data_IF_013208189378
#
_entry.id   IF_013208189378
#
_cell.length_a   1.000
_cell.length_b   1.000
_cell.length_c   1.000
_cell.angle_alpha   90.00
_cell.angle_beta   90.00
_cell.angle_gamma   90.00
#
_symmetry.space_group_name_H-M   'P 1'
#
loop_
_entity.id
_entity.type
_entity.pdbx_description
1 polymer ?
#
# COMPACT_ATOMS: atom_id res chain seq x y z
N UNK A 1 -13.57 14.41 23.69
CA UNK A 1 -12.75 13.77 23.35
C UNK A 1 -11.73 14.68 23.20
N UNK A 2 -10.84 14.28 23.57
CA UNK A 2 -9.49 14.83 22.56
C UNK A 2 -8.79 14.84 21.17
N UNK A 3 -8.30 15.42 20.55
CA UNK A 3 -8.38 15.36 19.32
C UNK A 3 -6.77 15.21 18.84
N UNK A 4 -6.35 14.68 19.48
CA UNK A 4 -4.73 14.46 19.65
C UNK A 4 -3.90 13.29 18.29
N UNK A 5 -5.15 11.94 18.06
CA UNK A 5 -4.68 11.27 16.98
C UNK A 5 -4.66 11.44 15.72
N UNK A 6 -4.07 11.35 15.09
CA UNK A 6 -4.04 11.44 13.42
C UNK A 6 -3.27 9.88 13.13
N UNK A 7 -4.64 9.58 11.65
CA UNK A 7 -4.42 8.66 10.80
C UNK A 7 -4.19 9.24 9.76
N UNK A 8 -2.71 9.21 8.95
CA UNK A 8 -2.78 9.14 7.81
C UNK A 8 -2.26 10.67 7.31
N UNK A 9 -2.24 11.72 8.24
CA UNK A 9 -2.45 12.98 8.78
C UNK A 9 -3.77 13.93 9.01
N UNK A 10 -4.97 13.17 9.18
CA UNK A 10 -6.16 13.55 9.58
C UNK A 10 -6.46 13.16 10.63
N UNK A 11 -7.10 14.04 11.21
CA UNK A 11 -7.63 13.54 13.09
C UNK A 11 -8.68 12.77 13.13
N UNK A 12 -8.34 11.57 13.37
CA UNK A 12 -9.62 10.35 14.00
C UNK A 12 -9.78 10.59 15.24
N UNK A 13 -11.19 10.84 15.78
CA UNK A 13 -11.76 10.14 17.19
C UNK A 13 -12.70 9.24 17.15
N UNK A 14 -13.19 8.24 15.78
CA UNK A 14 -13.68 7.46 16.05
C UNK A 14 -13.03 5.96 16.32
N UNK A 15 -12.99 5.55 17.82
CA UNK A 15 -12.60 4.14 18.59
C UNK A 15 -12.72 3.15 17.49
N UNK A 16 -13.98 2.80 16.95
CA UNK A 16 -13.68 1.91 16.08
C UNK A 16 -13.60 1.98 14.61
N UNK A 17 -12.53 3.11 14.30
CA UNK A 17 -11.79 3.52 12.95
C UNK A 17 -10.99 2.01 12.68
N UNK A 18 -11.26 1.90 11.12
CA UNK A 18 -10.28 0.27 10.84
C UNK A 18 -9.49 0.58 10.38
N UNK A 19 -7.90 0.64 11.09
CA UNK A 19 -6.53 1.24 10.48
C UNK A 19 -6.30 -0.40 9.76
N UNK A 20 -5.56 0.23 8.78
CA UNK A 20 -5.28 -0.47 7.61
C UNK A 20 -3.40 -0.95 7.77
N UNK A 21 -3.02 -1.86 7.42
CA UNK A 21 -1.76 -2.26 6.87
C UNK A 21 -1.46 -0.46 5.99
N UNK A 22 -0.36 -0.51 6.40
CA UNK A 22 1.06 0.65 6.06
C UNK A 22 0.07 2.56 6.25
N UNK A 23 -0.82 2.05 7.12
CA UNK A 23 -1.22 3.56 7.61
C UNK A 23 -0.25 4.07 8.84
N UNK A 24 -0.29 5.29 8.73
CA UNK A 24 0.66 6.14 9.83
C UNK A 24 -0.27 6.89 10.53
N UNK A 25 0.42 6.46 12.02
CA UNK A 25 -0.42 7.11 13.37
C UNK A 25 0.16 8.15 13.63
N UNK A 26 -0.09 9.10 14.10
CA UNK A 26 0.49 10.35 14.53
C UNK A 26 -0.18 11.15 15.71
N UNK A 27 1.03 11.25 16.74
CA UNK A 27 0.43 11.67 18.10
C UNK A 27 0.77 12.96 18.19
N UNK A 28 0.21 13.96 17.90
CA UNK A 28 0.37 15.09 18.14
C UNK A 28 1.57 15.68 19.36
N UNK A 29 0.30 15.24 20.70
CA UNK A 29 0.81 15.41 22.11
C UNK A 29 2.54 15.06 22.59
N UNK A 30 2.73 13.63 21.53
CA UNK A 30 4.41 13.06 22.19
C UNK A 30 5.23 13.55 20.91
N UNK A 31 4.69 13.95 19.89
CA UNK A 31 5.30 13.93 18.40
C UNK A 31 5.99 12.81 18.01
N UNK A 32 5.26 11.64 18.25
CA UNK A 32 5.54 10.32 17.65
C UNK A 32 4.53 10.01 16.57
N UNK A 33 5.28 8.93 16.25
CA UNK A 33 4.89 8.54 14.29
C UNK A 33 5.02 7.48 14.41
N UNK A 34 3.96 6.72 14.41
CA UNK A 34 4.17 5.23 14.43
C UNK A 34 3.53 4.92 12.53
N UNK A 35 3.24 3.30 12.62
CA UNK A 35 3.56 2.60 10.93
C UNK A 35 2.81 1.47 11.38
N UNK A 36 1.77 1.44 11.05
CA UNK A 36 0.74 -0.20 11.19
C UNK A 36 1.58 -0.74 9.78
N UNK A 37 2.52 -2.35 10.74
CA UNK A 37 3.06 -2.95 9.43
C UNK A 37 3.14 -4.61 10.55
N UNK A 38 2.48 -5.20 9.75
CA UNK A 38 3.29 -6.85 9.77
C UNK A 38 4.69 -7.39 10.16
N UNK A 39 4.74 -7.75 11.18
CA UNK A 39 6.66 -7.84 11.66
C UNK A 39 6.95 -8.86 10.63
N UNK A 40 8.66 -8.31 10.22
CA UNK A 40 9.87 -8.38 10.80
C UNK A 40 10.89 -7.64 10.55
N UNK A 41 10.53 -6.53 9.92
CA UNK A 41 11.67 -5.16 9.09
C UNK A 41 11.15 -4.40 8.74
N UNK A 42 10.24 -3.39 9.78
CA UNK A 42 9.49 -2.30 8.94
C UNK A 42 10.27 -1.20 8.32
N UNK A 43 9.54 -0.58 7.35
CA UNK A 43 9.63 0.67 6.77
C UNK A 43 8.63 1.44 5.84
N UNK A 44 8.66 2.39 5.58
CA UNK A 44 8.34 2.99 4.25
C UNK A 44 6.36 3.16 3.77
N UNK A 45 5.58 4.05 3.86
CA UNK A 45 4.48 4.21 2.98
C UNK A 45 4.27 4.25 1.88
N UNK A 46 3.91 2.97 1.54
CA UNK A 46 3.80 2.45 -0.22
C UNK A 46 2.24 1.53 -0.07
N UNK A 47 1.33 2.25 -0.96
CA UNK A 47 0.01 1.45 -1.39
C UNK A 47 0.68 0.89 -2.06
N UNK A 48 -0.25 -0.73 -2.34
CA UNK A 48 -0.80 -1.23 -3.67
C UNK A 48 -2.01 -1.01 -4.29
N UNK A 49 -1.57 -0.96 -5.68
CA UNK A 49 -2.91 -0.60 -6.07
C UNK A 49 -3.68 -1.60 -6.44
N UNK A 50 -4.95 -1.51 -6.26
CA UNK A 50 -6.13 -2.86 -6.45
C UNK A 50 -6.60 -2.99 -7.71
N UNK A 51 -7.19 -1.64 -7.99
CA UNK A 51 -7.64 -1.37 -9.46
C UNK A 51 -7.65 -0.29 -10.06
N UNK A 52 -7.65 -0.10 -11.14
CA UNK A 52 -7.27 0.92 -12.17
C UNK A 52 -8.79 0.83 -12.93
N UNK A 53 -9.26 1.50 -13.18
CA UNK A 53 -10.49 1.96 -14.21
C UNK A 53 -10.89 3.59 -14.79
N UNK A 54 -11.46 3.02 -15.87
CA UNK A 54 -11.95 4.75 -16.47
C UNK A 54 -13.09 4.84 -16.04
N UNK A 55 -13.56 5.98 -15.39
CA UNK A 55 -14.47 6.55 -14.47
C UNK A 55 -15.34 7.22 -15.62
N UNK A 56 -16.35 8.41 -15.22
CA UNK A 56 -17.01 9.08 -15.99
C UNK A 56 -16.30 10.16 -16.98
N UNK A 57 -16.24 10.42 -17.85
CA UNK A 57 -15.87 11.10 -19.15
C UNK A 57 -14.45 11.02 -19.13
N UNK A 58 -14.18 9.46 -19.09
CA UNK A 58 -12.54 8.95 -19.84
C UNK A 58 -11.50 9.46 -18.87
N UNK A 59 -12.12 9.86 -17.73
CA UNK A 59 -10.50 9.77 -16.56
C UNK A 59 -10.74 8.74 -16.15
N UNK A 60 -8.94 8.39 -16.43
CA UNK A 60 -8.78 7.10 -15.26
C UNK A 60 -8.37 7.41 -13.74
N UNK A 61 -8.80 6.40 -13.24
CA UNK A 61 -9.07 6.23 -11.42
C UNK A 61 -8.28 5.01 -11.15
N UNK A 62 -7.33 5.22 -10.38
CA UNK A 62 -6.51 4.37 -9.67
C UNK A 62 -7.31 4.06 -8.11
N UNK A 63 -7.18 2.85 -7.74
CA UNK A 63 -8.34 2.83 -6.21
C UNK A 63 -6.70 2.09 -5.56
N UNK A 64 -6.01 2.15 -4.02
CA UNK A 64 -5.26 1.67 -3.72
C UNK A 64 -6.14 0.73 -2.48
N UNK A 65 -5.35 0.03 -2.19
CA UNK A 65 -6.24 -0.91 -0.61
C UNK A 65 -6.35 0.02 0.34
N UNK A 66 -6.37 0.77 0.88
CA UNK A 66 -6.44 1.74 2.15
C UNK A 66 -7.51 2.88 1.42
N UNK A 67 -8.78 2.55 0.43
CA UNK A 67 -9.59 3.15 -0.36
C UNK A 67 -9.34 4.39 -1.09
N UNK A 68 -8.16 4.74 -1.07
CA UNK A 68 -7.85 6.03 -1.65
C UNK A 68 -8.13 6.00 -3.05
N UNK A 69 -8.78 6.92 -3.44
CA UNK A 69 -9.11 7.05 -5.21
C UNK A 69 -8.20 8.58 -5.53
N UNK A 70 -7.34 7.87 -6.66
CA UNK A 70 -6.45 8.66 -6.94
C UNK A 70 -6.43 9.12 -8.64
N UNK A 71 -6.83 9.71 -8.73
CA UNK A 71 -7.60 10.67 -10.50
C UNK A 71 -6.16 10.75 -11.65
N UNK A 72 -6.08 10.97 -12.65
CA UNK A 72 -5.04 10.90 -13.58
C UNK A 72 -3.53 9.93 -13.64
N UNK A 73 -3.55 8.77 -12.78
CA UNK A 73 -2.50 8.16 -12.56
C UNK A 73 -1.66 8.04 -13.84
N UNK A 74 -0.22 7.91 -13.71
CA UNK A 74 0.69 7.09 -14.57
C UNK A 74 0.30 6.72 -15.26
N UNK A 75 0.23 6.79 -16.88
CA UNK A 75 -0.35 4.89 -17.31
C UNK A 75 0.16 3.50 -17.26
N UNK A 76 1.65 3.86 -16.87
CA UNK A 76 2.46 2.73 -16.60
C UNK A 76 2.54 2.08 -15.88
N UNK A 77 1.42 2.51 -14.73
CA UNK A 77 1.53 2.01 -13.63
C UNK A 77 -0.03 1.01 -13.63
N UNK A 78 0.30 -0.98 -13.10
CA UNK A 78 -0.47 -1.34 -13.01
C UNK A 78 -1.26 -2.06 -12.01
N UNK A 79 -1.72 -2.73 -12.41
CA UNK A 79 -3.00 -3.41 -10.77
C UNK A 79 -1.65 -4.11 -9.93
N UNK A 80 -1.51 -4.08 -9.22
CA UNK A 80 -0.39 -4.94 -7.98
C UNK A 80 0.67 -4.26 -7.99
N UNK A 81 0.86 -2.66 -8.70
CA UNK A 81 2.06 -1.97 -8.89
C UNK A 81 1.78 -1.16 -6.98
N UNK A 82 3.16 -1.04 -6.60
CA UNK A 82 2.94 0.48 -5.27
C UNK A 82 3.47 1.04 -5.28
N UNK A 83 2.45 2.07 -5.03
CA UNK A 83 2.83 3.77 -5.50
C UNK A 83 3.27 4.07 -4.17
N UNK A 84 4.09 5.46 -4.01
CA UNK A 84 4.33 6.09 -2.55
C UNK A 84 3.34 7.26 -3.15
N UNK A 85 3.08 7.60 -2.25
CA UNK A 85 2.11 8.89 -1.66
C UNK A 85 2.68 9.53 -0.82
N UNK A 86 2.59 10.94 -1.19
CA UNK A 86 2.47 12.63 -0.19
C UNK A 86 1.38 12.29 0.59
N UNK A 87 1.43 12.50 1.94
CA UNK A 87 0.33 12.27 3.07
C UNK A 87 -0.40 13.47 2.71
N UNK A 88 0.60 14.91 2.59
CA UNK A 88 0.15 16.14 3.23
C UNK A 88 -0.78 16.04 1.74
N UNK A 89 -0.35 15.90 0.39
CA UNK A 89 -0.73 16.75 -1.22
C UNK A 89 -1.80 15.38 -1.35
N UNK A 90 -1.45 13.83 -0.83
CA UNK A 90 -1.85 13.05 -1.79
C UNK A 90 -1.54 12.54 -3.10
N UNK A 91 -0.60 13.46 -3.80
CA UNK A 91 -0.09 12.75 -4.88
C UNK A 91 0.61 12.01 -4.43
N UNK A 92 1.00 10.87 -6.21
CA UNK A 92 1.92 9.90 -6.23
C UNK A 92 3.36 10.89 -6.43
N UNK A 93 4.49 10.41 -5.43
CA UNK A 93 5.09 10.43 -5.98
C UNK A 93 6.28 10.08 -6.62
N UNK A 94 6.09 8.55 -6.71
CA UNK A 94 6.93 7.42 -7.48
C UNK A 94 5.94 6.29 -7.61
N UNK A 95 6.70 4.92 -8.38
CA UNK A 95 5.81 4.06 -7.96
C UNK A 95 7.01 2.81 -8.27
N UNK A 96 6.51 1.55 -7.93
CA UNK A 96 7.62 0.13 -7.41
C UNK A 96 6.77 -0.52 -8.53
N UNK A 97 7.10 -1.63 -9.67
CA UNK A 97 6.49 -2.48 -10.54
C UNK A 97 6.66 -3.82 -10.08
N UNK A 98 5.27 -4.21 -9.68
CA UNK A 98 5.23 -5.80 -9.06
C UNK A 98 5.75 -6.73 -9.91
N UNK A 99 7.04 -6.81 -9.96
CA UNK A 99 8.03 -7.62 -11.48
C UNK A 99 9.22 -8.42 -10.29
N UNK A 100 9.47 -9.48 -11.02
CA UNK A 100 10.96 -10.36 -11.31
C UNK A 100 12.05 -9.28 -10.61
N UNK A 101 12.76 -9.77 -9.37
CA UNK A 101 13.82 -8.81 -8.94
C UNK A 101 13.38 -7.87 -7.84
N UNK A 102 12.53 -7.49 -7.62
CA UNK A 102 11.45 -6.19 -6.56
C UNK A 102 11.37 -7.54 -5.24
N UNK A 103 11.79 -6.32 -4.56
CA UNK A 103 11.33 -6.81 -2.92
C UNK A 103 9.86 -6.76 -2.72
N UNK A 104 9.82 -8.06 -1.77
CA UNK A 104 7.85 -7.92 -1.29
C UNK A 104 7.67 -8.16 0.09
N UNK A 105 6.43 -8.00 0.27
CA UNK A 105 6.09 -8.66 2.09
C UNK A 105 4.58 -9.22 1.53
N UNK A 106 4.43 -10.38 2.47
CA UNK A 106 3.19 -11.32 2.50
C UNK A 106 2.32 -10.31 3.09
N UNK A 107 1.41 -10.11 2.46
CA UNK A 107 0.44 -10.20 3.39
C UNK A 107 -1.07 -10.89 3.73
N UNK A 108 -0.62 -12.11 3.14
CA UNK A 108 -1.93 -12.81 3.60
C UNK A 108 -1.40 -14.54 3.69
N UNK A 109 -2.17 -15.57 4.24
CA UNK A 109 -1.91 -16.93 4.37
C UNK A 109 -0.73 -17.36 5.33
N UNK A 110 -0.38 -18.53 4.87
CA UNK A 110 0.47 -19.28 6.34
C UNK A 110 2.01 -18.38 6.30
N UNK A 111 2.32 -17.54 5.22
CA UNK A 111 3.36 -16.75 5.52
C UNK A 111 3.50 -15.66 5.55
N UNK A 112 2.34 -15.11 6.45
CA UNK A 112 2.48 -13.81 6.42
C UNK A 112 3.32 -12.98 7.14
N UNK A 113 3.68 -11.90 6.81
CA UNK A 113 5.24 -10.35 7.77
C UNK A 113 6.32 -10.99 6.91
N UNK A 114 6.40 -12.39 5.98
CA UNK A 114 7.41 -12.54 4.92
C UNK A 114 8.35 -11.66 4.06
N UNK A 115 9.30 -11.51 4.38
CA UNK A 115 9.90 -10.29 3.20
C UNK A 115 10.65 -11.00 2.33
N UNK A 116 10.68 -10.92 0.90
CA UNK A 116 11.80 -11.89 -0.21
C UNK A 116 11.46 -10.92 -1.21
N UNK A 117 12.67 -11.61 -2.15
CA UNK A 117 12.70 -10.79 -3.68
C UNK A 117 11.75 -11.82 -4.65
N UNK A 118 11.05 -11.14 -5.53
CA UNK A 118 10.47 -12.33 -6.37
C UNK A 118 11.49 -13.12 -7.63
N UNK A 119 11.23 -14.42 -7.55
CA UNK A 119 12.03 -14.83 -8.18
C UNK A 119 11.59 -15.25 -9.47
N UNK A 120 10.48 -15.49 -9.59
CA UNK A 120 9.07 -15.99 -10.76
C UNK A 120 8.26 -15.69 -10.93
N UNK A 121 7.35 -15.33 -11.75
CA UNK A 121 6.02 -15.21 -12.51
C UNK A 121 5.32 -16.07 -13.19
N UNK A 122 4.77 -16.96 -12.64
CA UNK A 122 3.87 -18.25 -13.61
C UNK A 122 2.87 -17.15 -13.56
N UNK A 123 2.35 -17.56 -15.04
CA UNK A 123 0.82 -16.97 -15.60
C UNK A 123 -0.18 -18.08 -15.51
N UNK A 124 -1.24 -17.82 -14.92
CA UNK A 124 -2.53 -18.66 -15.54
C UNK A 124 -3.36 -18.38 -15.91
N UNK A 125 -4.05 -18.27 -17.48
CA UNK A 125 -5.00 -17.72 -17.84
C UNK A 125 -6.61 -18.07 -16.54
N UNK A 126 -6.96 -17.29 -16.13
CA UNK A 126 -8.17 -16.91 -15.38
C UNK A 126 -8.44 -17.31 -13.96
N UNK A 127 -6.61 -17.72 -13.54
CA UNK A 127 -6.41 -17.77 -12.26
C UNK A 127 -5.67 -16.71 -12.00
N UNK A 128 -5.22 -16.46 -10.70
CA UNK A 128 -4.59 -15.73 -9.74
C UNK A 128 -2.96 -16.01 -10.23
N UNK A 129 -2.43 -15.35 -10.58
CA UNK A 129 -0.51 -15.17 -11.03
C UNK A 129 -0.05 -15.92 -9.71
N UNK A 130 0.74 -16.93 -10.32
CA UNK A 130 1.82 -17.22 -8.97
C UNK A 130 3.24 -16.53 -9.05
N UNK A 131 3.49 -16.38 -7.73
CA UNK A 131 4.86 -15.70 -7.48
C UNK A 131 5.45 -16.07 -6.62
N UNK A 132 6.97 -17.17 -7.05
CA UNK A 132 7.68 -17.21 -5.90
C UNK A 132 8.87 -16.44 -5.73
N UNK A 133 9.01 -16.40 -4.09
CA UNK A 133 9.80 -16.02 -3.56
C UNK A 133 10.43 -16.44 -2.90
N UNK A 134 12.14 -15.64 -2.70
CA UNK A 134 13.00 -16.63 -1.72
C UNK A 134 13.27 -15.39 -0.86
N UNK A 135 13.25 -16.19 0.29
CA UNK A 135 13.32 -15.65 2.06
C UNK A 135 14.88 -14.67 1.48
N UNK A 136 14.97 -13.40 2.10
CA UNK A 136 16.58 -13.18 2.49
C UNK A 136 16.70 -12.86 3.98
N UNK A 137 17.61 -14.11 4.22
CA UNK A 137 17.97 -14.21 5.73
C UNK A 137 18.49 -12.69 5.84
#
# INVERSE_FOLDING_TARGET
MQRFIKIDGKVRTDITYPAGFMDVISIDKTGENFRLIYDTKGRFAVCKVRKIFVGTKGIPHLVTHDARTIRYPDPLIKVNDTIQIDLETGKISDFIKFDTGNLCMVTGGANLGRIGVITNRERHPGSFDVYLFIEDD
#
